data_IF_682083220671
#
_entry.id   IF_682083220671
#
_cell.length_a   1.000
_cell.length_b   1.000
_cell.length_c   1.000
_cell.angle_alpha   90.00
_cell.angle_beta   90.00
_cell.angle_gamma   90.00
#
_symmetry.space_group_name_H-M   'P 1'
#
loop_
_entity.id
_entity.type
_entity.pdbx_description
1 polymer ?
#
# COMPACT_ATOMS: atom_id res chain seq x y z
N UNK A 1 -4.60 20.96 43.93
CA UNK A 1 -5.47 21.18 42.99
C UNK A 1 -5.10 20.41 41.83
N UNK A 2 -5.11 19.07 41.69
CA UNK A 2 -5.19 18.56 40.37
C UNK A 2 -6.27 18.70 39.53
N UNK A 3 -5.78 19.27 38.22
CA UNK A 3 -6.56 19.39 37.09
C UNK A 3 -6.13 18.33 36.12
N UNK A 4 -6.86 17.39 36.11
CA UNK A 4 -6.85 16.22 34.90
C UNK A 4 -7.23 16.98 33.22
N UNK A 5 -6.06 16.40 32.87
CA UNK A 5 -6.01 16.51 31.30
C UNK A 5 -6.71 15.79 30.72
N UNK A 6 -7.68 15.60 30.42
CA UNK A 6 -8.66 15.00 29.31
C UNK A 6 -8.82 15.44 28.28
N UNK A 7 -8.09 15.12 27.07
CA UNK A 7 -7.90 15.52 25.67
C UNK A 7 -7.48 14.22 24.79
N UNK A 8 -8.68 13.43 25.37
CA UNK A 8 -8.81 12.07 24.05
C UNK A 8 -10.15 12.84 23.10
N UNK A 9 -9.74 13.74 22.24
CA UNK A 9 -10.47 14.12 21.30
C UNK A 9 -10.50 12.75 19.91
N UNK A 10 -10.94 12.68 19.89
CA UNK A 10 -11.33 11.28 18.53
C UNK A 10 -11.57 12.01 17.49
N UNK A 11 -10.34 12.44 16.57
CA UNK A 11 -10.58 12.76 15.50
C UNK A 11 -12.10 12.04 14.73
N UNK A 12 -12.82 13.08 13.83
CA UNK A 12 -13.74 12.52 13.31
C UNK A 12 -13.74 11.41 12.86
N UNK A 13 -14.16 10.72 12.57
CA UNK A 13 -14.08 9.37 11.75
C UNK A 13 -14.49 9.43 10.61
N UNK A 14 -14.03 9.84 9.44
CA UNK A 14 -14.50 10.36 7.95
C UNK A 14 -15.19 8.79 7.81
N UNK A 15 -16.86 8.82 7.11
CA UNK A 15 -17.38 7.33 6.77
C UNK A 15 -16.52 7.18 5.59
N UNK A 16 -16.35 6.00 6.04
CA UNK A 16 -15.76 5.06 4.80
C UNK A 16 -17.01 4.73 3.67
N UNK A 17 -16.60 4.65 2.05
CA UNK A 17 -17.56 5.10 1.36
C UNK A 17 -17.72 3.45 0.47
N UNK A 18 -15.92 2.86 0.74
CA UNK A 18 -16.19 1.53 -0.23
C UNK A 18 -16.06 0.53 0.59
N UNK A 19 -16.70 -0.61 0.48
CA UNK A 19 -15.92 -2.10 0.90
C UNK A 19 -16.11 -3.14 -0.30
N UNK A 20 -15.13 -3.66 -0.09
CA UNK A 20 -14.66 -4.61 -0.79
C UNK A 20 -15.03 -6.40 -0.04
N UNK A 21 -15.72 -7.37 -0.55
CA UNK A 21 -16.27 -8.34 -0.13
C UNK A 21 -15.87 -9.61 -1.48
N UNK A 22 -15.20 -10.84 -0.64
CA UNK A 22 -15.19 -11.85 -1.32
C UNK A 22 -16.19 -12.68 -1.41
N UNK A 23 -16.83 -13.21 -1.79
CA UNK A 23 -18.19 -14.50 -1.96
C UNK A 23 -17.91 -15.55 -2.94
N UNK A 24 -17.31 -16.69 -2.30
CA UNK A 24 -17.07 -17.50 -3.13
C UNK A 24 -15.71 -17.19 -3.63
N UNK A 25 -15.60 -17.47 -5.13
CA UNK A 25 -14.39 -17.07 -6.20
C UNK A 25 -14.39 -15.58 -6.79
N UNK A 26 -15.74 -15.02 -5.96
CA UNK A 26 -15.98 -13.23 -6.90
C UNK A 26 -15.47 -12.26 -6.19
N UNK A 27 -15.09 -11.13 -6.81
CA UNK A 27 -15.17 -9.97 -5.97
C UNK A 27 -16.28 -9.03 -5.56
N UNK A 28 -16.28 -8.48 -5.18
CA UNK A 28 -17.75 -6.87 -4.61
C UNK A 28 -17.29 -5.68 -3.96
N UNK A 29 -17.56 -5.01 -4.73
CA UNK A 29 -17.43 -3.74 -4.33
C UNK A 29 -18.49 -3.21 -3.74
N UNK A 30 -19.24 -2.32 -2.65
CA UNK A 30 -20.49 -2.24 -2.45
C UNK A 30 -21.70 -3.08 -2.69
N UNK A 31 -21.01 -4.23 -2.26
CA UNK A 31 -22.33 -5.65 -1.99
C UNK A 31 -22.48 -5.18 -3.77
N UNK A 32 -21.75 -5.61 -4.71
CA UNK A 32 -22.09 -5.67 -6.16
C UNK A 32 -21.10 -6.43 -6.82
N UNK A 33 -21.05 -7.43 -7.55
CA UNK A 33 -20.12 -7.96 -8.20
C UNK A 33 -19.25 -7.11 -8.93
N UNK A 34 -17.92 -7.16 -8.80
CA UNK A 34 -17.22 -6.13 -10.31
C UNK A 34 -17.51 -6.88 -11.44
N UNK A 35 -17.96 -5.71 -12.34
CA UNK A 35 -18.15 -6.16 -13.90
C UNK A 35 -19.29 -7.07 -13.83
N UNK A 36 -20.23 -6.65 -13.16
CA UNK A 36 -21.53 -7.46 -13.25
C UNK A 36 -22.14 -6.90 -14.42
N UNK A 37 -22.51 -8.50 -14.91
CA UNK A 37 -23.43 -8.98 -16.22
C UNK A 37 -22.05 -8.68 -17.45
N UNK A 38 -20.54 -8.34 -17.07
CA UNK A 38 -19.88 -8.07 -18.35
C UNK A 38 -19.33 -9.72 -19.08
N UNK A 39 -19.01 -9.65 -20.21
CA UNK A 39 -18.09 -10.82 -20.92
C UNK A 39 -17.30 -9.97 -21.64
N UNK A 40 -15.74 -10.44 -21.92
CA UNK A 40 -14.46 -10.09 -22.28
C UNK A 40 -14.42 -11.39 -23.65
N UNK A 41 -14.87 -11.14 -24.65
CA UNK A 41 -14.50 -11.90 -26.03
C UNK A 41 -14.97 -13.79 -25.34
N UNK A 42 -16.16 -13.43 -24.92
CA UNK A 42 -17.23 -14.50 -25.03
C UNK A 42 -16.77 -15.28 -23.57
N UNK A 43 -15.99 -14.29 -22.87
CA UNK A 43 -15.86 -15.18 -21.34
C UNK A 43 -16.32 -14.39 -20.35
N UNK A 44 -17.08 -14.58 -19.45
CA UNK A 44 -17.56 -13.79 -18.13
C UNK A 44 -16.36 -13.31 -17.03
N UNK A 45 -16.26 -12.28 -16.96
CA UNK A 45 -15.71 -11.31 -16.18
C UNK A 45 -16.35 -10.42 -15.14
N UNK A 46 -16.88 -11.37 -14.56
CA UNK A 46 -18.40 -11.08 -13.77
C UNK A 46 -17.40 -11.16 -12.55
N UNK A 47 -17.03 -10.46 -11.29
CA UNK A 47 -16.25 -11.35 -10.37
C UNK A 47 -14.94 -10.36 -10.30
N UNK A 48 -14.11 -10.87 -11.37
CA UNK A 48 -12.49 -10.60 -11.63
C UNK A 48 -12.03 -9.10 -11.10
N UNK A 49 -11.40 -9.17 -10.28
CA UNK A 49 -10.92 -8.06 -10.02
C UNK A 49 -9.16 -7.39 -10.88
N UNK A 50 -9.62 -7.59 -12.49
CA UNK A 50 -8.17 -6.71 -12.88
C UNK A 50 -7.45 -5.41 -12.07
N UNK A 51 -6.25 -5.55 -11.88
CA UNK A 51 -5.35 -5.03 -11.31
C UNK A 51 -4.43 -4.26 -12.14
N UNK A 52 -4.00 -2.77 -11.56
CA UNK A 52 -2.45 -2.49 -12.16
C UNK A 52 -1.50 -2.18 -11.26
N UNK A 53 -0.27 -2.74 -11.29
CA UNK A 53 0.89 -3.04 -10.23
C UNK A 53 1.67 -1.15 -10.71
N UNK A 54 0.99 -0.30 -9.36
CA UNK A 54 1.21 0.58 -9.11
C UNK A 54 1.85 0.98 -8.14
N UNK A 55 3.46 0.49 -7.47
CA UNK A 55 3.45 0.07 -6.28
C UNK A 55 4.05 1.37 -5.47
N UNK A 56 4.81 2.29 -7.10
CA UNK A 56 5.30 3.60 -6.09
C UNK A 56 4.79 4.82 -5.62
N UNK A 57 3.05 4.71 -6.03
CA UNK A 57 2.75 5.78 -5.36
C UNK A 57 3.21 6.81 -4.35
N UNK A 58 3.68 5.95 -3.22
CA UNK A 58 3.94 6.72 -2.07
C UNK A 58 5.70 6.47 -2.10
N UNK A 59 6.11 6.19 -2.79
CA UNK A 59 7.70 6.12 -3.25
C UNK A 59 8.13 7.36 -1.91
N UNK A 60 9.39 7.39 -2.03
CA UNK A 60 10.89 7.73 -1.39
C UNK A 60 11.58 7.70 -1.25
N UNK A 61 12.98 8.28 -1.10
CA UNK A 61 14.36 7.16 -1.04
C UNK A 61 14.32 8.03 0.25
N UNK A 62 15.07 7.34 1.29
CA UNK A 62 15.73 8.20 2.33
C UNK A 62 17.43 8.09 2.29
N UNK A 63 18.14 7.54 1.34
CA UNK A 63 19.56 7.14 1.13
C UNK A 63 20.05 8.30 0.48
N UNK A 64 20.60 9.48 0.92
CA UNK A 64 21.35 10.77 0.25
C UNK A 64 22.31 10.39 -0.77
N UNK A 65 22.45 9.39 -1.14
CA UNK A 65 23.55 8.77 -2.06
C UNK A 65 22.97 8.64 -3.46
N UNK A 66 21.19 8.17 -3.60
CA UNK A 66 20.27 7.69 -4.62
C UNK A 66 19.40 8.67 -4.62
N UNK A 67 19.26 9.85 -3.52
CA UNK A 67 17.74 10.14 -3.78
C UNK A 67 17.99 11.56 -5.44
N UNK A 68 19.14 11.95 -5.87
CA UNK A 68 19.01 12.73 -6.62
C UNK A 68 18.96 12.05 -8.03
N UNK A 69 18.83 10.76 -8.17
CA UNK A 69 18.55 9.96 -9.21
C UNK A 69 16.95 9.88 -9.55
N UNK A 70 16.60 10.00 -8.30
CA UNK A 70 14.77 10.75 -8.57
C UNK A 70 14.41 12.13 -9.52
N UNK A 71 15.18 13.10 -9.25
CA UNK A 71 14.70 14.73 -9.69
C UNK A 71 13.88 14.79 -10.90
N UNK A 72 12.73 15.40 -10.31
CA UNK A 72 12.11 15.45 -11.65
C UNK A 72 12.79 16.66 -12.87
N UNK A 73 12.24 16.51 -14.19
CA UNK A 73 12.86 16.73 -15.55
C UNK A 73 12.88 18.17 -15.40
N UNK A 74 11.89 19.30 -15.00
CA UNK A 74 11.60 20.83 -14.63
C UNK A 74 12.66 21.36 -13.34
N UNK A 75 12.62 20.53 -11.68
CA UNK A 75 13.20 20.85 -10.87
C UNK A 75 14.47 20.35 -10.68
N UNK A 76 14.90 19.59 -11.46
CA UNK A 76 15.88 18.82 -10.78
C UNK A 76 15.76 17.96 -9.41
N UNK A 77 15.16 18.31 -8.99
CA UNK A 77 14.89 17.95 -7.38
C UNK A 77 13.57 16.66 -6.97
N UNK A 78 14.19 16.05 -6.23
CA UNK A 78 13.12 14.33 -6.22
C UNK A 78 12.13 14.84 -5.17
N UNK A 79 10.67 15.19 -5.25
CA UNK A 79 9.34 15.10 -4.54
C UNK A 79 8.36 14.25 -3.80
N UNK A 80 8.75 13.14 -3.16
CA UNK A 80 7.73 12.38 -2.57
C UNK A 80 6.34 12.70 -2.08
N UNK A 81 6.55 14.06 -2.13
CA UNK A 81 4.39 14.53 -1.86
C UNK A 81 4.23 14.96 -3.57
N UNK A 82 5.08 15.66 -4.19
CA UNK A 82 4.40 16.07 -5.77
C UNK A 82 4.39 14.36 -6.10
N UNK A 83 5.34 13.48 -6.27
CA UNK A 83 4.93 12.11 -6.69
C UNK A 83 3.71 11.54 -6.26
N UNK A 84 3.07 11.81 -5.09
CA UNK A 84 1.97 10.71 -4.73
C UNK A 84 0.69 12.07 -4.81
N UNK A 85 0.56 13.17 -4.76
CA UNK A 85 -0.23 14.48 -5.54
C UNK A 85 -0.37 13.94 -6.61
N UNK A 86 0.60 13.78 -8.05
CA UNK A 86 0.24 12.93 -9.12
C UNK A 86 -0.31 12.01 -9.33
N UNK A 87 -0.02 11.05 -8.60
CA UNK A 87 -0.80 9.58 -8.47
C UNK A 87 -2.17 10.04 -8.00
N UNK A 88 -2.79 10.61 -7.39
CA UNK A 88 -3.85 11.21 -6.71
C UNK A 88 -4.57 11.83 -7.84
N UNK A 89 -4.08 12.53 -8.43
CA UNK A 89 -4.63 13.46 -9.82
C UNK A 89 -5.01 12.46 -11.10
N UNK A 90 -4.26 11.83 -11.07
CA UNK A 90 -4.26 10.72 -12.32
C UNK A 90 -5.41 9.43 -11.76
N UNK A 91 -6.12 8.95 -10.58
CA UNK A 91 -7.02 8.21 -9.64
C UNK A 91 -7.86 8.07 -10.52
N UNK A 92 -8.95 9.61 -11.08
CA UNK A 92 -9.96 9.61 -11.51
C UNK A 92 -10.18 8.95 -12.69
N UNK A 93 -9.02 9.75 -14.03
CA UNK A 93 -8.74 9.19 -15.35
C UNK A 93 -8.61 7.25 -15.58
N UNK A 94 -7.99 6.68 -14.34
CA UNK A 94 -7.94 5.41 -14.21
C UNK A 94 -9.07 4.55 -14.13
N UNK A 95 -9.93 5.58 -13.07
CA UNK A 95 -11.51 4.93 -12.70
C UNK A 95 -11.89 4.77 -14.12
N UNK A 96 -12.26 6.32 -14.66
CA UNK A 96 -12.88 5.77 -15.77
C UNK A 96 -12.47 5.45 -17.12
N UNK A 97 -11.19 4.99 -17.24
CA UNK A 97 -10.77 3.66 -17.78
C UNK A 97 -11.39 2.41 -17.30
N UNK A 98 -11.74 1.97 -16.36
CA UNK A 98 -12.32 0.42 -15.96
C UNK A 98 -11.43 0.07 -15.05
N UNK A 99 -10.23 1.34 -14.35
CA UNK A 99 -9.88 0.36 -13.26
C UNK A 99 -10.46 0.10 -12.07
N UNK A 100 -10.61 -0.65 -11.22
CA UNK A 100 -11.10 -1.07 -10.01
C UNK A 100 -9.93 -1.46 -9.27
N UNK A 101 -8.70 -1.97 -9.30
CA UNK A 101 -8.06 -1.75 -8.44
C UNK A 101 -6.48 -1.73 -8.69
N UNK A 102 -5.42 -1.41 -7.49
CA UNK A 102 -4.44 -1.09 -7.59
C UNK A 102 -3.65 -2.05 -6.86
N UNK A 103 -2.07 -1.85 -7.07
CA UNK A 103 -1.51 -3.10 -6.10
C UNK A 103 -0.41 -1.14 -5.56
N UNK A 104 -0.25 -1.36 -4.59
CA UNK A 104 0.46 -0.08 -3.35
C UNK A 104 1.41 -0.79 -2.74
N UNK A 105 2.66 -0.76 -2.68
CA UNK A 105 3.89 -1.10 -1.48
C UNK A 105 3.99 -0.37 -0.64
N UNK A 106 4.21 -0.49 0.99
CA UNK A 106 4.66 0.04 1.53
C UNK A 106 6.21 -0.19 2.10
N UNK A 107 6.83 -0.95 1.56
CA UNK A 107 8.16 -1.01 1.04
C UNK A 107 8.80 -1.62 -0.36
N UNK A 108 9.74 -1.30 -1.09
CA UNK A 108 10.31 -1.38 -2.42
C UNK A 108 9.68 -1.11 -3.24
N UNK A 109 10.21 -1.27 -4.11
CA UNK A 109 9.96 -0.80 -5.84
C UNK A 109 10.74 0.08 -5.82
N UNK A 110 10.82 0.71 -7.23
CA UNK A 110 11.50 2.30 -7.71
C UNK A 110 10.87 2.62 -8.93
N UNK A 111 10.67 4.00 -9.44
CA UNK A 111 10.88 4.41 -11.02
C UNK A 111 11.35 3.57 -11.57
N UNK A 112 12.49 3.55 -11.60
CA UNK A 112 13.73 2.06 -12.53
C UNK A 112 12.95 0.63 -12.59
N UNK A 113 11.91 0.46 -11.86
CA UNK A 113 10.98 -0.68 -11.84
C UNK A 113 11.92 -2.42 -11.44
N UNK A 114 12.07 -2.80 -12.17
CA UNK A 114 12.06 -4.37 -11.14
C UNK A 114 14.36 -4.36 -11.23
N UNK A 115 14.78 -4.56 -10.46
CA UNK A 115 16.62 -4.25 -9.97
C UNK A 115 16.83 -5.32 -8.98
N UNK A 116 18.00 -5.98 -9.58
CA UNK A 116 18.64 -6.81 -8.69
C UNK A 116 19.18 -6.09 -7.59
N UNK A 117 19.39 -4.79 -7.66
CA UNK A 117 20.42 -3.90 -6.68
C UNK A 117 19.55 -3.15 -6.65
N UNK A 118 19.14 -2.86 -5.03
CA UNK A 118 18.43 -1.68 -4.54
C UNK A 118 18.89 -1.01 -3.58
N UNK A 119 19.71 0.06 -4.09
CA UNK A 119 20.65 0.64 -3.25
C UNK A 119 19.87 2.20 -2.64
N UNK A 120 18.91 2.21 -3.09
CA UNK A 120 17.78 3.36 -2.31
C UNK A 120 17.34 2.67 -1.35
N UNK A 121 16.49 3.64 -0.13
CA UNK A 121 16.25 2.94 0.65
C UNK A 121 14.31 3.59 0.92
N UNK A 122 13.64 3.00 0.42
CA UNK A 122 12.38 2.95 -0.07
C UNK A 122 11.13 1.87 1.12
N UNK A 123 10.79 2.73 2.48
CA UNK A 123 10.32 2.04 3.19
C UNK A 123 9.28 3.02 4.14
N UNK A 124 8.06 2.18 4.30
CA UNK A 124 6.95 2.77 5.10
C UNK A 124 7.33 2.56 7.00
N UNK A 125 8.50 1.61 6.62
CA UNK A 125 8.71 1.03 8.45
C UNK A 125 10.62 1.40 8.60
N UNK A 126 10.85 1.94 9.80
CA UNK A 126 11.86 2.01 10.40
C UNK A 126 12.76 0.90 10.35
N UNK A 127 13.94 0.87 10.97
CA UNK A 127 14.86 -0.67 11.40
C UNK A 127 13.86 -1.54 12.27
N UNK A 128 13.17 -0.48 12.78
CA UNK A 128 12.68 -1.51 14.19
C UNK A 128 11.68 -2.06 14.16
N UNK A 129 11.27 -2.03 12.66
CA UNK A 129 9.62 -2.09 12.41
C UNK A 129 8.50 -0.76 12.64
N UNK A 130 8.36 0.66 13.49
CA UNK A 130 8.02 1.42 13.56
C UNK A 130 7.42 2.25 11.99
N UNK A 131 6.18 2.51 12.24
CA UNK A 131 5.92 3.24 11.15
C UNK A 131 5.95 4.44 10.73
N UNK A 132 6.80 5.05 9.79
CA UNK A 132 7.10 6.71 9.13
C UNK A 132 6.40 7.33 8.83
N UNK A 133 5.73 8.25 9.75
CA UNK A 133 5.05 9.34 9.62
C UNK A 133 4.82 10.02 8.26
N UNK A 134 5.75 9.94 7.63
CA UNK A 134 5.67 10.84 6.11
C UNK A 134 5.08 9.82 5.10
N UNK A 135 5.62 8.31 5.30
CA UNK A 135 4.87 7.48 4.15
C UNK A 135 3.80 7.47 4.69
N UNK A 136 3.13 7.18 6.18
CA UNK A 136 1.65 7.09 6.16
C UNK A 136 0.78 8.22 5.97
N UNK A 137 1.22 9.71 5.64
CA UNK A 137 0.28 10.08 5.32
C UNK A 137 -0.20 10.71 3.98
N UNK A 138 1.64 10.28 2.78
CA UNK A 138 1.08 10.05 1.63
C UNK A 138 0.26 8.88 1.12
N UNK A 139 0.10 7.81 2.16
CA UNK A 139 -0.43 6.77 1.91
C UNK A 139 -2.02 6.75 2.28
N UNK A 140 -2.36 7.56 3.43
CA UNK A 140 -3.41 8.35 3.45
C UNK A 140 -4.32 8.86 2.60
N UNK A 141 -3.70 10.23 1.56
CA UNK A 141 -4.15 10.95 0.36
C UNK A 141 -4.74 9.84 -0.61
N UNK A 142 -3.92 8.43 -0.81
CA UNK A 142 -4.09 7.65 -1.90
C UNK A 142 -5.09 6.97 -1.32
N UNK A 143 -5.26 6.60 -0.61
CA UNK A 143 -6.21 5.94 -0.14
C UNK A 143 -7.93 6.37 0.60
N UNK A 144 -7.53 7.73 1.11
CA UNK A 144 -8.88 8.48 0.68
C UNK A 144 -9.40 8.62 -0.75
N UNK A 145 -8.60 9.02 -1.60
CA UNK A 145 -9.09 8.82 -2.72
C UNK A 145 -9.72 7.56 -3.45
N UNK A 146 -8.90 6.56 -3.13
CA UNK A 146 -9.68 5.36 -3.76
C UNK A 146 -10.63 5.18 -2.89
N UNK A 147 -11.32 5.19 -1.75
CA UNK A 147 -12.17 5.51 -0.92
C UNK A 147 -13.29 6.02 -1.70
N UNK A 148 -13.19 7.38 -1.84
CA UNK A 148 -13.91 7.95 -2.85
C UNK A 148 -14.57 7.51 -4.30
N UNK A 149 -13.58 6.86 -4.80
CA UNK A 149 -13.30 6.71 -6.27
C UNK A 149 -14.26 5.64 -6.33
N UNK A 150 -14.32 4.72 -5.20
CA UNK A 150 -14.99 3.15 -5.19
C UNK A 150 -13.81 2.04 -6.10
N UNK A 151 -12.71 2.64 -5.46
CA UNK A 151 -11.42 1.52 -6.00
C UNK A 151 -10.90 0.82 -5.25
N UNK A 152 -10.58 -0.13 -5.05
CA UNK A 152 -9.78 -1.21 -4.22
C UNK A 152 -8.52 -0.89 -4.81
N UNK A 153 -7.60 -1.07 -2.80
CA UNK A 153 -6.20 -0.92 -3.37
C UNK A 153 -5.37 -2.46 -2.48
N UNK A 154 -4.63 -3.26 -3.76
CA UNK A 154 -3.81 -4.16 -2.77
C UNK A 154 -2.73 -3.38 -2.31
N UNK A 155 -2.79 -3.51 -0.93
CA UNK A 155 -1.26 -3.02 -0.32
C UNK A 155 -0.45 -4.34 0.27
N UNK A 156 0.70 -3.89 -0.61
CA UNK A 156 1.73 -5.01 0.16
C UNK A 156 2.53 -4.19 0.77
N UNK A 157 3.11 -5.25 2.22
CA UNK A 157 3.70 -4.39 3.10
C UNK A 157 5.05 -4.62 2.56
N UNK A 158 5.79 -5.81 2.72
CA UNK A 158 7.24 -5.99 2.52
C UNK A 158 7.83 -6.52 0.96
N UNK A 159 8.29 -5.90 0.26
CA UNK A 159 9.60 -6.36 -0.48
C UNK A 159 10.61 -6.60 -0.47
N UNK A 160 11.15 -7.66 -1.41
CA UNK A 160 12.86 -8.71 -1.10
C UNK A 160 13.75 -7.29 -1.48
N UNK A 161 15.03 -7.11 -1.30
CA UNK A 161 15.82 -6.17 -1.23
C UNK A 161 15.30 -4.43 -0.67
N UNK A 162 14.79 -4.72 0.37
CA UNK A 162 14.09 -3.66 1.36
C UNK A 162 14.05 -4.38 2.62
N UNK A 163 13.31 -5.74 2.66
CA UNK A 163 13.14 -6.18 4.20
C UNK A 163 14.52 -6.58 4.63
N UNK A 164 15.83 -6.41 4.62
CA UNK A 164 17.25 -6.52 5.34
C UNK A 164 17.17 -5.25 5.98
N UNK A 165 16.41 -4.18 5.73
CA UNK A 165 16.83 -3.19 6.72
C UNK A 165 15.62 -3.09 7.60
N UNK A 166 15.23 -4.43 8.18
CA UNK A 166 14.58 -4.46 9.35
C UNK A 166 15.51 -5.23 10.36
N UNK A 167 15.69 -4.71 11.58
CA UNK A 167 16.68 -5.24 12.21
C UNK A 167 16.75 -6.82 12.85
N UNK A 168 15.26 -7.40 12.62
CA UNK A 168 15.21 -8.69 13.08
C UNK A 168 13.77 -9.28 13.02
N UNK A 169 13.04 -10.54 12.89
CA UNK A 169 11.99 -10.75 12.52
C UNK A 169 10.48 -10.00 13.69
N UNK A 170 11.36 -9.73 14.71
CA UNK A 170 10.31 -8.92 15.68
C UNK A 170 9.81 -7.26 15.17
N UNK A 171 10.74 -6.84 14.60
CA UNK A 171 10.38 -5.71 13.75
C UNK A 171 10.05 -6.15 12.88
N UNK A 172 9.99 -7.18 11.86
CA UNK A 172 8.70 -7.37 11.11
C UNK A 172 7.62 -7.73 11.48
N UNK A 173 7.19 -8.71 12.71
CA UNK A 173 6.30 -8.62 13.24
C UNK A 173 5.24 -7.17 13.76
N UNK A 174 6.04 -6.57 14.12
CA UNK A 174 5.75 -4.98 14.44
C UNK A 174 5.60 -4.41 13.43
N UNK A 175 6.26 -4.64 12.46
CA UNK A 175 5.80 -3.54 11.16
C UNK A 175 4.54 -4.08 10.36
N UNK A 176 3.79 -5.49 10.71
CA UNK A 176 2.44 -5.75 9.95
C UNK A 176 1.63 -5.71 11.19
N UNK A 177 2.33 -5.74 12.77
CA UNK A 177 0.92 -5.16 13.43
C UNK A 177 0.62 -3.37 13.63
N UNK A 178 1.52 -2.93 13.21
CA UNK A 178 1.57 -1.45 13.43
C UNK A 178 0.57 -0.77 11.78
N UNK A 179 1.13 -1.75 10.59
CA UNK A 179 0.37 -1.39 9.71
C UNK A 179 -1.00 -1.77 9.48
N UNK A 180 -1.67 -2.61 9.92
CA UNK A 180 -2.56 -3.09 9.98
C UNK A 180 -3.77 -2.65 10.97
N UNK A 181 -2.94 -2.59 12.03
CA UNK A 181 -3.31 -1.60 13.45
C UNK A 181 -3.57 -0.18 12.59
N UNK A 182 -3.17 0.55 12.27
CA UNK A 182 -3.34 1.56 11.61
C UNK A 182 -4.44 1.40 10.13
N UNK A 183 -4.10 0.88 9.48
CA UNK A 183 -5.44 0.80 8.99
C UNK A 183 -6.97 0.54 9.61
N UNK A 184 -6.73 -0.69 10.28
CA UNK A 184 -7.89 -0.88 11.08
C UNK A 184 -8.45 0.99 11.91
N UNK A 185 -7.71 1.49 12.68
CA UNK A 185 -8.08 2.59 12.94
C UNK A 185 -8.53 3.48 12.12
N UNK A 186 -8.10 3.49 10.77
CA UNK A 186 -8.11 4.71 9.51
C UNK A 186 -9.94 4.20 9.06
N UNK A 187 -10.29 2.96 9.33
CA UNK A 187 -11.72 2.29 9.11
C UNK A 187 -11.91 2.48 7.66
N UNK A 188 -10.61 1.98 7.17
CA UNK A 188 -10.61 1.33 5.53
C UNK A 188 -11.00 0.28 5.40
N UNK A 189 -12.21 0.02 4.22
CA UNK A 189 -13.13 -0.97 4.04
C UNK A 189 -12.74 -1.57 2.71
N UNK A 190 -11.92 -1.03 1.63
CA UNK A 190 -11.48 -1.41 0.16
C UNK A 190 -9.97 -1.62 0.15
N UNK A 191 -9.51 -1.90 1.28
CA UNK A 191 -8.22 -2.96 1.05
C UNK A 191 -8.50 -4.46 1.36
N UNK A 192 -7.12 -4.52 0.46
CA UNK A 192 -6.13 -6.02 0.38
C UNK A 192 -5.22 -5.76 0.71
N UNK A 193 -4.76 -6.98 1.80
CA UNK A 193 -3.36 -6.82 2.47
C UNK A 193 -2.42 -7.92 1.87
N UNK A 194 -1.47 -7.59 0.98
CA UNK A 194 -0.49 -8.37 0.78
C UNK A 194 1.28 -8.40 1.79
N UNK A 195 0.51 -9.69 2.18
CA UNK A 195 1.79 -9.18 3.49
C UNK A 195 3.16 -9.32 2.88
N UNK A 196 3.93 -9.93 1.66
CA UNK A 196 5.35 -9.87 1.42
C UNK A 196 4.92 -10.28 -0.05
N UNK A 197 5.72 -9.24 -1.33
CA UNK A 197 5.54 -10.06 -3.05
C UNK A 197 6.06 -11.02 -3.03
N UNK A 198 5.94 -12.28 -3.89
CA UNK A 198 6.78 -12.83 -4.08
C UNK A 198 7.67 -13.48 -2.98
N UNK A 199 6.75 -14.26 -2.08
CA UNK A 199 7.71 -14.81 -0.73
C UNK A 199 8.59 -15.52 -1.13
N UNK A 200 8.73 -16.57 -2.36
CA UNK A 200 9.60 -17.79 -2.51
C UNK A 200 10.78 -17.04 -3.35
N UNK A 201 10.90 -15.77 -4.05
CA UNK A 201 12.06 -14.92 -4.52
C UNK A 201 13.41 -14.56 -3.38
N UNK A 202 13.19 -14.03 -2.74
CA UNK A 202 14.63 -13.82 -2.20
C UNK A 202 14.33 -12.41 -0.89
N UNK A 203 14.07 -13.53 -0.05
CA UNK A 203 14.14 -12.74 1.52
C UNK A 203 14.99 -12.88 2.20
N UNK A 204 15.32 -12.03 2.94
CA UNK A 204 16.90 -12.22 4.35
C UNK A 204 15.94 -13.11 5.51
N UNK A 205 14.64 -12.51 5.73
CA UNK A 205 13.75 -12.86 7.44
C UNK A 205 13.24 -13.69 7.06
N UNK A 206 13.76 -15.10 7.40
CA UNK A 206 12.96 -16.31 7.40
C UNK A 206 11.24 -16.19 7.48
N UNK A 207 10.57 -15.46 8.40
CA UNK A 207 9.41 -15.47 8.25
C UNK A 207 8.54 -14.86 7.36
N UNK A 208 9.46 -14.14 6.48
CA UNK A 208 8.81 -13.75 5.06
C UNK A 208 9.10 -14.58 4.02
N UNK A 209 9.11 -16.24 4.20
CA UNK A 209 9.67 -16.69 3.31
C UNK A 209 8.70 -18.12 3.22
N UNK A 210 7.90 -18.72 2.06
CA UNK A 210 7.17 -19.25 2.13
C UNK A 210 6.32 -20.10 3.25
N UNK A 211 7.30 -20.96 4.07
CA UNK A 211 7.56 -22.16 4.98
C UNK A 211 6.99 -21.18 6.45
N UNK A 212 7.03 -19.84 6.71
CA UNK A 212 6.77 -19.58 7.30
C UNK A 212 6.12 -17.56 7.43
N UNK A 213 5.59 -17.27 6.44
CA UNK A 213 5.07 -16.22 6.23
C UNK A 213 3.50 -16.20 6.43
N UNK A 214 2.97 -17.18 6.94
CA UNK A 214 1.45 -17.62 7.29
C UNK A 214 1.65 -16.95 8.61
N UNK A 215 2.54 -17.15 9.15
CA UNK A 215 2.78 -16.46 10.85
C UNK A 215 2.09 -15.21 11.14
N UNK A 216 2.48 -14.57 10.09
CA UNK A 216 2.07 -12.72 9.74
C UNK A 216 0.39 -12.63 9.16
N UNK A 217 -0.09 -13.84 9.60
CA UNK A 217 -1.67 -13.60 9.00
C UNK A 217 -2.65 -14.39 10.18
N UNK A 218 -2.41 -14.30 10.98
CA UNK A 218 -3.16 -15.31 12.08
C UNK A 218 -3.71 -13.89 13.32
#
# INVERSE_FOLDING_TARGET
>A
IQQRLTAGGSLPVVPRQTTVSIVGDRFFVNGKPTFAGRTYRGRRIEGLLPNSRMVQGIFDDENPATRSRWGYPDTKTWSADRNTDEFVAAMPLWKQHGLLAFTLNLQGGSPEGYSKSQPWENSAFAPDGALRPAYLRRLARILDRADELGMVVILGYFYFGQDERLTDEAAVVRAVDGATDWLLRQGYRNILVEVNNECDVRYDHAILKPERVHELIQ
#
